data_IF_857481568812
#
_entry.id   IF_857481568812
#
_cell.length_a   1.000
_cell.length_b   1.000
_cell.length_c   1.000
_cell.angle_alpha   90.00
_cell.angle_beta   90.00
_cell.angle_gamma   90.00
#
_symmetry.space_group_name_H-M   'P 1'
#
loop_
_entity.id
_entity.type
_entity.pdbx_description
1 polymer ?
#
# COMPACT_ATOMS: atom_id res chain seq x y z
N UNK A 1 -2.75 13.09 4.70
CA UNK A 1 -2.27 12.52 3.38
C UNK A 1 -3.79 11.76 2.24
N UNK A 2 -4.22 11.21 2.76
CA UNK A 2 -5.54 10.58 2.31
C UNK A 2 -6.41 10.91 3.31
N UNK A 3 -6.37 12.09 4.03
CA UNK A 3 -7.28 12.55 4.97
C UNK A 3 -8.49 13.10 3.75
N UNK A 4 -9.72 13.16 4.10
CA UNK A 4 -11.24 14.18 2.97
C UNK A 4 -10.55 15.41 2.58
N UNK A 5 -9.66 16.20 3.34
CA UNK A 5 -9.65 17.30 2.55
C UNK A 5 -8.49 17.62 1.34
N UNK A 6 -7.71 16.50 1.16
CA UNK A 6 -6.71 16.18 0.27
C UNK A 6 -6.82 15.01 -0.48
N UNK A 7 -8.28 14.44 -0.46
CA UNK A 7 -8.63 13.12 -1.33
C UNK A 7 -8.28 13.18 -2.75
N UNK A 8 -8.49 14.00 -3.33
CA UNK A 8 -8.28 14.23 -4.83
C UNK A 8 -6.53 14.36 -5.45
N UNK A 9 -5.60 15.07 -4.51
CA UNK A 9 -4.54 15.38 -4.86
C UNK A 9 -3.92 14.36 -4.31
N UNK A 10 -4.45 13.21 -3.15
CA UNK A 10 -3.69 11.88 -2.94
C UNK A 10 -4.22 11.22 -3.92
N UNK A 11 -5.42 11.26 -4.52
CA UNK A 11 -5.83 10.05 -5.56
C UNK A 11 -5.05 10.33 -7.05
N UNK A 12 -5.20 11.27 -6.81
CA UNK A 12 -4.67 12.08 -7.98
C UNK A 12 -2.57 11.75 -8.08
N UNK A 13 -2.18 11.77 -7.43
CA UNK A 13 -0.36 11.35 -7.15
C UNK A 13 -0.49 9.52 -7.15
N UNK A 14 -1.44 9.37 -6.20
CA UNK A 14 -1.26 7.36 -6.00
C UNK A 14 -1.36 6.85 -7.43
N UNK A 15 -2.61 7.21 -8.16
CA UNK A 15 -2.89 6.77 -9.38
C UNK A 15 -1.56 7.18 -10.55
N UNK A 16 -0.93 7.81 -10.45
CA UNK A 16 0.62 8.36 -11.04
C UNK A 16 1.66 7.39 -10.92
N UNK A 17 2.16 6.77 -9.66
CA UNK A 17 3.25 6.04 -9.72
C UNK A 17 2.74 4.67 -9.02
N UNK A 18 2.40 5.08 -7.78
CA UNK A 18 1.86 3.83 -6.37
C UNK A 18 1.04 2.67 -7.05
N UNK A 19 0.01 2.91 -7.80
CA UNK A 19 -1.02 2.05 -7.97
C UNK A 19 -0.54 1.19 -9.72
N UNK A 20 0.13 2.26 -10.09
CA UNK A 20 0.67 1.07 -11.70
C UNK A 20 1.98 0.10 -10.92
N UNK A 21 2.68 0.59 -9.81
CA UNK A 21 4.09 -0.08 -9.27
C UNK A 21 3.68 -1.29 -8.57
N UNK A 22 2.03 -1.07 -8.08
CA UNK A 22 1.60 -1.77 -7.00
C UNK A 22 1.09 -3.14 -7.96
N UNK A 23 0.52 -2.93 -8.96
CA UNK A 23 -0.28 -3.66 -10.16
C UNK A 23 0.35 -4.67 -11.31
N UNK A 24 2.04 -3.97 -11.33
CA UNK A 24 2.77 -4.56 -11.76
C UNK A 24 3.76 -5.56 -11.34
N UNK A 25 3.76 -5.95 -9.65
CA UNK A 25 4.05 -6.40 -8.92
C UNK A 25 3.73 -7.62 -9.01
N UNK A 26 4.15 -8.74 -9.00
CA UNK A 26 4.12 -10.18 -9.37
C UNK A 26 2.48 -10.59 -7.82
N UNK A 27 2.37 -11.51 -8.26
CA UNK A 27 0.87 -11.65 -6.86
C UNK A 27 1.30 -12.30 -6.02
N UNK A 28 2.80 -12.64 -6.27
CA UNK A 28 3.54 -13.47 -4.83
C UNK A 28 3.76 -12.77 -4.19
N UNK A 29 4.68 -10.85 -5.01
CA UNK A 29 5.46 -10.20 -3.75
C UNK A 29 4.48 -9.84 -3.45
N UNK A 30 5.00 -9.51 -2.02
CA UNK A 30 4.39 -8.97 -0.30
C UNK A 30 4.77 -7.73 -0.57
N UNK A 31 3.45 -6.27 -0.60
CA UNK A 31 3.37 -5.10 -0.28
C UNK A 31 3.84 -4.92 1.12
N UNK A 32 4.50 -3.67 1.49
CA UNK A 32 4.69 -3.43 2.84
C UNK A 32 4.52 -2.05 2.89
N UNK A 33 3.88 -1.28 3.66
CA UNK A 33 3.96 -0.12 4.34
C UNK A 33 3.82 -0.05 5.69
N UNK A 34 4.60 1.13 5.88
CA UNK A 34 4.23 1.50 7.61
C UNK A 34 2.96 2.02 7.89
N UNK A 35 2.57 3.32 6.84
CA UNK A 35 0.85 4.00 7.41
C UNK A 35 -0.06 3.40 7.10
N UNK A 36 -1.33 3.17 8.17
CA UNK A 36 -2.31 2.99 8.00
C UNK A 36 -3.20 3.64 6.32
N UNK A 37 -2.77 4.90 6.60
CA UNK A 37 -3.13 5.28 5.38
C UNK A 37 -2.78 5.31 3.72
N UNK A 38 -1.32 5.05 3.68
CA UNK A 38 -0.85 4.26 2.83
C UNK A 38 -1.52 2.60 2.59
N UNK A 39 -1.85 1.96 3.49
CA UNK A 39 -1.94 0.78 3.36
C UNK A 39 -3.58 0.78 2.77
N UNK A 40 -3.77 1.75 3.19
CA UNK A 40 -5.28 1.85 2.72
C UNK A 40 -5.31 2.47 1.22
N UNK A 41 -4.89 3.31 1.09
CA UNK A 41 -4.63 3.64 -0.40
C UNK A 41 -4.57 3.20 -1.41
N UNK A 42 -3.56 1.66 -1.20
CA UNK A 42 -2.73 0.77 -1.86
C UNK A 42 -3.92 0.20 -2.22
N UNK A 43 -4.89 -0.14 -0.81
CA UNK A 43 -5.92 -1.35 -0.99
C UNK A 43 -7.36 -0.64 -2.09
N UNK A 44 -7.07 0.78 -1.81
CA UNK A 44 -8.36 1.37 -2.77
C UNK A 44 -8.32 1.30 -4.62
N UNK A 45 -6.63 1.95 -4.32
CA UNK A 45 -6.39 2.14 -5.60
C UNK A 45 -5.71 0.42 -6.15
N UNK A 46 -5.11 -0.18 -5.95
CA UNK A 46 -4.93 -1.55 -6.72
C UNK A 46 -5.55 -2.80 -5.91
N UNK A 47 -5.81 -3.05 -5.23
CA UNK A 47 -6.92 -3.95 -4.65
C UNK A 47 -6.02 -4.65 -3.91
N UNK A 48 -4.77 -4.40 -3.79
CA UNK A 48 -3.88 -5.46 -3.04
C UNK A 48 -3.55 -5.02 -1.59
N UNK A 49 -3.52 -6.04 -0.81
CA UNK A 49 -3.45 -5.67 0.73
C UNK A 49 -2.29 -5.44 1.27
N UNK A 50 -1.67 -4.31 1.34
CA UNK A 50 -0.30 -4.01 2.26
C UNK A 50 -0.34 -4.10 3.61
N UNK A 51 0.99 -5.10 4.00
CA UNK A 51 1.60 -5.63 5.88
C UNK A 51 2.13 -4.56 6.06
N UNK A 52 1.97 -4.08 7.02
CA UNK A 52 2.87 -3.33 8.29
C UNK A 52 4.44 -4.32 8.22
N UNK A 53 5.48 -3.34 8.14
CA UNK A 53 6.35 -3.90 8.35
C UNK A 53 6.42 -5.06 9.69
N UNK A 54 6.12 -4.41 11.08
CA UNK A 54 6.15 -5.73 11.97
C UNK A 54 5.24 -7.04 11.93
N UNK A 55 4.42 -6.56 10.79
CA UNK A 55 3.64 -8.25 10.74
C UNK A 55 4.55 -8.78 10.14
N UNK A 56 5.02 -8.60 9.09
CA UNK A 56 6.50 -9.04 8.14
C UNK A 56 7.55 -9.25 8.91
N UNK A 57 7.98 -8.70 9.64
CA UNK A 57 9.41 -9.14 10.43
C UNK A 57 8.73 -9.89 11.78
N UNK A 58 7.79 -10.17 12.61
CA UNK A 58 7.12 -11.49 13.46
C UNK A 58 7.00 -12.56 12.33
N UNK A 59 6.40 -13.02 11.03
CA UNK A 59 6.35 -13.99 10.27
C UNK A 59 7.74 -14.23 9.83
N UNK A 60 8.76 -13.48 9.78
CA UNK A 60 10.20 -13.87 9.04
C UNK A 60 10.88 -14.42 10.54
N UNK A 61 10.72 -13.93 11.82
CA UNK A 61 11.48 -14.80 13.14
C UNK A 61 10.62 -15.24 13.49
N UNK A 62 9.69 -16.10 12.91
CA UNK A 62 8.94 -16.89 13.36
C UNK A 62 9.11 -18.04 12.59
N UNK A 63 9.72 -18.02 11.26
CA UNK A 63 10.41 -19.13 11.16
C UNK A 63 11.69 -20.27 11.23
#
# INVERSE_FOLDING_TARGET
GFEREHYDVSVALGNRRLAPAVKAAPAETEIVAPGISCRQQIQHLAGRRAKHPAEVLREALSR
#
